data_IF_220962615691
#
_entry.id   IF_220962615691
#
_cell.length_a   1.000
_cell.length_b   1.000
_cell.length_c   1.000
_cell.angle_alpha   90.00
_cell.angle_beta   90.00
_cell.angle_gamma   90.00
#
_symmetry.space_group_name_H-M   'P 1'
#
loop_
_entity.id
_entity.type
_entity.pdbx_description
1 polymer ?
#
# COMPACT_ATOMS: atom_id res chain seq x y z
N UNK A 1 40.29 -38.99 30.42
CA UNK A 1 40.43 -40.03 30.97
C UNK A 1 39.06 -41.15 31.29
N UNK A 2 38.67 -41.35 30.92
CA UNK A 2 38.47 -42.45 29.81
C UNK A 2 37.34 -43.57 29.60
N UNK A 3 36.71 -43.82 28.14
CA UNK A 3 35.80 -44.05 28.45
C UNK A 3 35.90 -45.92 28.71
N UNK A 4 34.86 -46.95 29.61
CA UNK A 4 35.25 -48.16 29.14
C UNK A 4 33.76 -48.77 28.08
N UNK A 5 34.30 -49.26 27.28
CA UNK A 5 33.63 -50.70 26.10
C UNK A 5 33.46 -51.79 26.57
N UNK A 6 32.21 -52.37 25.89
CA UNK A 6 31.98 -53.77 25.40
C UNK A 6 32.17 -54.80 26.94
N UNK A 7 30.83 -55.49 27.02
CA UNK A 7 30.88 -56.71 27.61
C UNK A 7 29.63 -57.10 26.91
N UNK A 8 29.45 -58.61 26.03
CA UNK A 8 29.12 -59.41 25.43
C UNK A 8 28.32 -60.63 26.25
N UNK A 9 27.35 -61.55 25.19
CA UNK A 9 26.44 -62.64 25.93
C UNK A 9 25.41 -62.55 26.39
N UNK A 10 24.16 -63.16 26.34
CA UNK A 10 23.83 -64.33 25.77
C UNK A 10 22.78 -64.52 25.17
N UNK A 11 22.71 -64.96 24.19
CA UNK A 11 21.79 -65.87 23.14
C UNK A 11 20.98 -66.53 24.38
N UNK A 12 19.39 -66.44 24.16
CA UNK A 12 18.54 -67.47 24.60
C UNK A 12 17.34 -67.46 23.32
N UNK A 13 17.39 -69.09 23.07
CA UNK A 13 16.48 -69.68 21.68
C UNK A 13 15.10 -69.79 22.29
N UNK A 14 14.42 -69.24 21.78
CA UNK A 14 12.75 -70.20 21.82
C UNK A 14 12.06 -69.88 20.49
N UNK A 15 12.42 -71.29 19.52
CA UNK A 15 11.55 -71.55 18.47
C UNK A 15 9.96 -71.43 19.18
N UNK A 16 8.71 -71.00 18.44
CA UNK A 16 7.98 -71.40 18.28
C UNK A 16 6.60 -70.90 17.06
N UNK A 17 6.63 -71.86 15.73
CA UNK A 17 5.82 -71.19 14.80
C UNK A 17 4.30 -71.47 15.65
N UNK A 18 3.27 -71.02 15.36
CA UNK A 18 2.09 -70.87 15.36
C UNK A 18 1.44 -70.24 14.64
N UNK A 19 0.41 -71.34 13.63
CA UNK A 19 -0.23 -70.68 12.13
C UNK A 19 -1.52 -70.16 12.67
N UNK A 20 -1.79 -69.05 11.86
CA UNK A 20 -3.47 -68.18 11.05
C UNK A 20 -3.60 -67.07 11.55
N UNK A 21 -3.94 -66.34 10.27
CA UNK A 21 -4.95 -66.67 9.78
C UNK A 21 -4.23 -65.16 8.57
N UNK A 22 -4.29 -65.50 6.84
CA UNK A 22 -4.02 -63.98 6.07
C UNK A 22 -5.34 -63.08 5.89
N UNK A 23 -4.22 -61.90 6.49
CA UNK A 23 -5.56 -60.57 6.43
C UNK A 23 -4.45 -60.02 4.93
N UNK A 24 -5.35 -59.66 4.06
CA UNK A 24 -5.22 -59.36 2.77
C UNK A 24 -4.46 -58.24 2.47
N UNK A 25 -3.37 -58.13 1.15
CA UNK A 25 -2.86 -57.24 0.92
C UNK A 25 -3.56 -56.63 0.22
N UNK A 26 -3.92 -55.32 0.96
CA UNK A 26 -5.10 -54.30 0.39
C UNK A 26 -3.69 -53.44 -0.37
N UNK A 27 -2.84 -53.75 -2.10
CA UNK A 27 -2.41 -52.95 -2.60
C UNK A 27 -3.63 -51.43 -2.45
N UNK A 28 -3.06 -50.25 -1.71
CA UNK A 28 -3.82 -49.59 -1.95
C UNK A 28 -3.01 -48.42 -3.16
N UNK A 29 -3.21 -48.92 -4.07
CA UNK A 29 -3.09 -47.88 -5.95
C UNK A 29 -3.59 -46.96 -5.26
N UNK A 30 -3.14 -45.97 -5.63
CA UNK A 30 -3.33 -44.53 -5.98
C UNK A 30 -4.37 -43.84 -5.87
N UNK A 31 -4.44 -43.10 -4.14
CA UNK A 31 -5.28 -41.98 -3.59
C UNK A 31 -4.40 -41.08 -4.94
N UNK A 32 -5.07 -40.78 -6.02
CA UNK A 32 -4.94 -39.69 -7.05
C UNK A 32 -5.69 -38.52 -5.82
N UNK A 33 -4.57 -37.85 -5.30
CA UNK A 33 -5.14 -36.59 -4.60
C UNK A 33 -5.03 -35.55 -5.78
N UNK A 34 -6.26 -35.72 -6.49
CA UNK A 34 -6.58 -34.52 -7.09
C UNK A 34 -6.54 -32.80 -6.08
N UNK A 35 -5.41 -32.63 -6.57
CA UNK A 35 -4.57 -31.36 -6.34
C UNK A 35 -6.04 -30.09 -6.58
N UNK A 36 -6.83 -29.73 -5.94
CA UNK A 36 -7.99 -29.11 -5.94
C UNK A 36 -7.00 -27.70 -6.16
N UNK A 37 -6.86 -26.71 -7.87
CA UNK A 37 -5.93 -25.72 -7.74
C UNK A 37 -6.24 -24.80 -6.65
N UNK A 38 -5.13 -24.63 -6.26
CA UNK A 38 -4.73 -23.04 -5.40
C UNK A 38 -4.86 -22.54 -6.08
N UNK A 39 -5.89 -21.62 -5.28
CA UNK A 39 -6.52 -20.30 -5.65
C UNK A 39 -5.05 -19.23 -5.94
N UNK A 40 -5.24 -19.03 -7.10
CA UNK A 40 -4.31 -17.79 -7.45
C UNK A 40 -3.83 -16.74 -6.49
N UNK A 41 -2.71 -17.15 -6.17
CA UNK A 41 -1.42 -16.11 -5.30
C UNK A 41 -2.02 -14.82 -5.47
N UNK A 42 -2.97 -14.11 -4.31
CA UNK A 42 -2.86 -12.28 -4.74
C UNK A 42 -1.26 -12.16 -4.62
N UNK A 43 -1.16 -11.11 -5.72
CA UNK A 43 -0.09 -10.74 -5.81
C UNK A 43 0.34 -9.59 -4.73
N UNK A 44 2.05 -9.97 -4.13
CA UNK A 44 2.26 -8.79 -3.36
C UNK A 44 1.96 -7.66 -2.93
N UNK A 45 1.15 -7.02 -1.94
CA UNK A 45 1.10 -5.59 -2.43
C UNK A 45 1.91 -4.08 -1.86
N UNK A 46 3.08 -4.82 -2.14
CA UNK A 46 4.64 -3.85 -2.16
C UNK A 46 4.53 -4.14 -4.36
N UNK A 47 3.86 -3.91 -4.68
CA UNK A 47 4.08 -4.62 -6.06
C UNK A 47 3.92 -3.87 -6.92
N UNK A 48 4.70 -2.99 -7.60
CA UNK A 48 3.99 -1.82 -8.72
C UNK A 48 2.47 -2.74 -9.47
N UNK A 49 1.57 -1.22 -9.75
CA UNK A 49 0.36 -2.40 -10.18
C UNK A 49 0.38 -2.37 -11.44
N UNK A 50 -0.14 -3.52 -12.01
CA UNK A 50 -0.55 -2.74 -13.78
C UNK A 50 -1.17 -1.90 -14.08
N UNK A 51 -1.12 -1.34 -14.91
CA UNK A 51 -2.21 0.17 -15.59
C UNK A 51 -3.12 -0.09 -15.28
N UNK A 52 -3.74 -1.37 -15.62
CA UNK A 52 -5.13 -1.20 -15.66
C UNK A 52 -5.95 -1.75 -14.55
N UNK A 53 -5.05 -2.27 -13.49
CA UNK A 53 -5.59 -2.76 -12.36
C UNK A 53 -5.51 -1.46 -11.70
N UNK A 54 -4.31 -0.62 -11.67
CA UNK A 54 -4.34 0.50 -11.16
C UNK A 54 -5.52 1.87 -11.30
N UNK A 55 -5.84 1.40 -12.58
CA UNK A 55 -7.14 2.53 -12.91
C UNK A 55 -8.45 1.94 -12.14
N UNK A 56 -8.46 0.12 -12.30
CA UNK A 56 -9.82 -0.21 -11.71
C UNK A 56 -9.79 0.23 -10.35
N UNK A 57 -8.91 0.34 -9.43
CA UNK A 57 -8.71 0.05 -8.03
C UNK A 57 -8.96 1.97 -7.74
N UNK A 58 -7.82 3.11 -8.54
CA UNK A 58 -7.81 4.38 -8.44
C UNK A 58 -9.21 4.92 -8.74
N UNK A 59 -10.10 4.65 -9.45
CA UNK A 59 -11.38 5.47 -10.32
C UNK A 59 -11.92 6.01 -8.49
N UNK A 60 -12.20 5.20 -7.74
CA UNK A 60 -12.79 5.72 -6.61
C UNK A 60 -12.56 6.40 -5.78
N UNK A 61 -10.97 6.53 -5.49
CA UNK A 61 -10.21 7.16 -4.86
C UNK A 61 -10.11 8.84 -5.90
N UNK A 62 -9.98 9.09 -7.40
CA UNK A 62 -9.88 10.13 -8.04
C UNK A 62 -11.10 10.76 -7.87
N UNK A 63 -12.22 10.49 -7.81
CA UNK A 63 -13.76 10.92 -7.44
C UNK A 63 -13.81 11.13 -6.31
N UNK A 64 -13.09 11.23 -5.04
CA UNK A 64 -12.72 11.91 -3.71
C UNK A 64 -12.02 12.83 -3.92
N UNK A 65 -11.33 13.05 -4.45
CA UNK A 65 -9.87 13.94 -4.78
C UNK A 65 -8.80 13.57 -4.97
N UNK A 66 -8.30 12.42 -4.47
CA UNK A 66 -7.08 11.71 -4.95
C UNK A 66 -6.22 12.18 -6.73
N UNK A 67 -5.25 12.93 -6.49
CA UNK A 67 -4.53 12.37 -7.69
C UNK A 67 -3.06 11.65 -7.63
N UNK A 68 -2.92 11.56 -8.82
CA UNK A 68 -1.65 11.18 -9.24
C UNK A 68 -0.53 12.22 -9.50
N UNK A 69 0.32 12.00 -8.77
CA UNK A 69 1.86 13.88 -8.88
C UNK A 69 3.00 12.99 -9.34
N UNK A 70 3.84 13.44 -9.50
CA UNK A 70 5.23 13.47 -9.99
C UNK A 70 6.11 13.38 -9.01
N UNK A 71 6.43 12.47 -7.76
CA UNK A 71 7.52 12.21 -7.11
C UNK A 71 8.85 13.40 -7.30
N UNK A 72 8.75 14.68 -6.97
CA UNK A 72 10.30 15.36 -6.86
C UNK A 72 10.87 14.93 -6.16
N UNK A 73 11.81 14.59 -6.85
CA UNK A 73 13.00 14.39 -6.75
C UNK A 73 14.21 15.25 -5.26
N UNK A 74 14.37 14.64 -4.30
CA UNK A 74 14.87 15.29 -3.36
C UNK A 74 16.10 16.75 -3.93
N UNK A 75 16.76 16.45 -4.88
CA UNK A 75 17.57 17.53 -5.68
C UNK A 75 16.67 18.59 -5.61
N UNK A 76 15.22 18.86 -6.32
CA UNK A 76 14.44 19.82 -6.55
C UNK A 76 13.84 20.68 -5.35
N UNK A 77 13.93 19.59 -4.16
CA UNK A 77 13.43 20.35 -3.01
C UNK A 77 14.68 21.16 -2.59
N UNK A 78 15.80 21.02 -3.05
CA UNK A 78 16.57 21.39 -2.19
C UNK A 78 17.16 22.77 -2.99
N UNK A 79 16.50 23.15 -4.51
CA UNK A 79 16.87 23.77 -5.04
C UNK A 79 16.01 24.98 -5.42
N UNK A 80 14.67 24.37 -5.03
CA UNK A 80 13.61 25.35 -4.39
C UNK A 80 14.14 26.56 -3.94
N UNK A 81 15.25 26.92 -3.06
CA UNK A 81 15.78 28.37 -2.35
C UNK A 81 16.58 28.67 -3.07
N UNK A 82 16.73 28.61 -4.53
CA UNK A 82 17.46 29.16 -5.14
C UNK A 82 16.29 29.68 -6.29
N UNK A 83 16.21 30.94 -6.61
CA UNK A 83 15.16 31.70 -7.74
C UNK A 83 15.85 31.42 -8.90
N UNK A 84 14.87 31.12 -10.02
CA UNK A 84 14.95 31.30 -11.12
C UNK A 84 15.78 29.86 -12.28
N UNK A 85 14.95 29.97 -13.45
CA UNK A 85 15.20 28.73 -14.60
C UNK A 85 15.43 27.48 -14.24
N UNK A 86 13.82 26.61 -14.27
CA UNK A 86 13.80 25.44 -15.80
C UNK A 86 12.82 25.22 -15.39
N UNK A 87 12.15 25.52 -16.85
CA UNK A 87 10.71 25.31 -17.87
C UNK A 87 11.52 24.14 -18.52
N UNK A 88 12.12 23.52 -18.46
CA UNK A 88 12.30 22.50 -19.66
C UNK A 88 12.53 20.80 -19.04
N UNK A 89 12.19 20.52 -17.67
CA UNK A 89 12.19 18.99 -16.83
C UNK A 89 10.96 18.24 -17.44
N UNK A 90 9.91 18.88 -17.50
CA UNK A 90 8.72 18.00 -17.98
C UNK A 90 8.59 17.03 -18.92
N UNK A 91 9.49 17.29 -19.97
CA UNK A 91 9.03 16.67 -21.50
C UNK A 91 9.62 14.77 -21.22
N UNK A 92 10.66 14.26 -19.83
CA UNK A 92 10.57 13.30 -20.41
C UNK A 92 9.89 12.31 -18.94
N UNK A 93 9.12 12.42 -18.31
CA UNK A 93 8.56 11.35 -17.55
C UNK A 93 7.20 11.05 -18.51
N UNK A 94 7.09 11.39 -19.56
CA UNK A 94 5.74 11.48 -20.34
C UNK A 94 6.04 9.75 -21.58
N UNK A 95 6.54 9.12 -21.15
CA UNK A 95 6.88 7.36 -22.07
C UNK A 95 6.67 6.77 -21.49
N UNK A 96 6.25 6.45 -20.15
CA UNK A 96 5.53 4.94 -19.59
C UNK A 96 4.66 5.38 -18.79
N UNK A 97 3.31 4.70 -19.53
CA UNK A 97 2.26 4.79 -17.96
C UNK A 97 2.77 4.04 -17.06
N UNK A 98 3.94 3.97 -16.50
CA UNK A 98 4.45 3.21 -15.06
C UNK A 98 4.13 4.05 -13.93
N UNK A 99 3.99 3.57 -12.44
CA UNK A 99 3.68 4.32 -11.31
C UNK A 99 5.09 4.59 -10.60
N UNK A 100 6.31 4.45 -11.51
CA UNK A 100 7.58 4.88 -11.03
C UNK A 100 7.78 6.28 -10.96
N UNK A 101 8.29 6.68 -9.79
CA UNK A 101 8.23 8.33 -9.93
C UNK A 101 6.98 8.93 -9.31
N UNK A 102 6.02 8.44 -9.02
CA UNK A 102 4.70 9.10 -9.10
C UNK A 102 4.37 8.63 -7.53
N UNK A 103 3.29 9.67 -7.08
CA UNK A 103 2.75 9.97 -5.54
C UNK A 103 1.13 10.02 -5.82
N UNK A 104 0.68 9.00 -5.13
CA UNK A 104 -0.88 9.66 -4.32
C UNK A 104 -1.17 10.76 -3.85
N UNK A 105 -1.70 11.87 -4.07
CA UNK A 105 -1.98 12.72 -2.97
C UNK A 105 -2.90 13.60 -3.24
N UNK A 106 -3.32 13.92 -1.56
CA UNK A 106 -5.07 14.75 -1.37
C UNK A 106 -4.88 15.38 -0.48
N UNK A 107 -5.66 16.79 -0.90
CA UNK A 107 -5.77 17.80 0.29
C UNK A 107 -7.03 17.23 0.86
N UNK A 108 -7.34 17.37 2.62
CA UNK A 108 -8.37 17.43 2.75
C UNK A 108 -9.12 18.52 3.74
N UNK A 109 -9.88 19.31 3.58
CA UNK A 109 -10.48 20.13 4.19
C UNK A 109 -11.00 19.92 5.61
N UNK A 110 -10.71 20.46 7.05
CA UNK A 110 -11.23 20.22 8.05
C UNK A 110 -12.33 20.84 8.63
N UNK A 111 -12.39 22.54 8.01
CA UNK A 111 -12.88 23.63 8.30
C UNK A 111 -12.19 24.56 9.02
N UNK A 112 -12.92 25.39 9.84
CA UNK A 112 -12.26 26.61 10.10
C UNK A 112 -12.61 26.82 11.90
N UNK A 113 -11.67 27.53 12.63
CA UNK A 113 -11.76 28.05 14.12
C UNK A 113 -11.81 26.55 14.50
N UNK A 114 -12.38 26.87 15.79
CA UNK A 114 -12.24 25.99 17.30
C UNK A 114 -12.76 24.28 16.57
N UNK A 115 -13.55 24.30 15.68
CA UNK A 115 -14.93 23.30 15.20
C UNK A 115 -13.94 22.74 14.21
N UNK A 116 -13.08 23.38 13.50
CA UNK A 116 -12.19 22.60 12.41
C UNK A 116 -10.94 22.04 12.93
N UNK A 117 -10.28 22.85 14.02
CA UNK A 117 -9.34 22.50 14.85
C UNK A 117 -9.19 20.65 15.43
N UNK A 118 -10.90 21.05 15.89
CA UNK A 118 -10.98 19.53 16.60
C UNK A 118 -11.12 18.34 15.52
N UNK A 119 -11.71 18.33 14.49
CA UNK A 119 -11.82 17.95 13.45
C UNK A 119 -10.22 17.47 12.83
N UNK A 120 -9.61 18.40 12.57
CA UNK A 120 -8.21 18.08 12.51
C UNK A 120 -7.60 17.05 13.34
N UNK A 121 -7.51 17.02 14.67
CA UNK A 121 -7.01 16.83 15.92
C UNK A 121 -7.35 15.21 15.67
N UNK A 122 -8.90 15.34 15.41
CA UNK A 122 -9.53 13.78 15.12
C UNK A 122 -8.76 13.09 14.11
N UNK A 123 -8.88 13.61 12.95
CA UNK A 123 -8.66 12.88 11.47
C UNK A 123 -6.88 12.51 11.87
N UNK A 124 -5.92 13.69 12.03
CA UNK A 124 -4.73 13.10 12.05
C UNK A 124 -4.78 11.84 13.00
N UNK A 125 -5.08 12.15 14.40
CA UNK A 125 -5.02 10.91 15.22
C UNK A 125 -5.40 9.42 14.43
N UNK A 126 -6.84 9.70 13.72
CA UNK A 126 -6.82 8.45 13.15
C UNK A 126 -6.28 7.65 12.22
N UNK A 127 -5.85 9.01 11.40
CA UNK A 127 -4.86 8.40 9.93
C UNK A 127 -3.37 7.93 10.61
N UNK A 128 -3.16 8.50 11.98
CA UNK A 128 -2.27 7.80 12.67
C UNK A 128 -2.18 6.27 12.71
N UNK A 129 -3.19 5.62 13.59
CA UNK A 129 -3.63 4.46 14.04
C UNK A 129 -3.59 3.26 12.57
N UNK A 130 -4.36 4.16 11.22
CA UNK A 130 -3.96 3.50 10.36
C UNK A 130 -2.54 3.55 9.39
N UNK A 131 -2.15 4.47 9.74
CA UNK A 131 -0.54 4.31 9.16
C UNK A 131 0.14 3.09 9.45
N UNK A 132 0.01 3.06 11.25
CA UNK A 132 0.47 1.79 12.22
C UNK A 132 -0.06 0.53 11.86
N UNK A 133 -1.06 -0.02 11.81
CA UNK A 133 -1.82 -1.02 11.21
C UNK A 133 -1.56 -1.25 9.78
N UNK A 134 -1.09 -0.67 8.79
CA UNK A 134 -0.86 -0.64 7.52
C UNK A 134 0.33 -0.69 7.59
N UNK A 135 1.65 -0.30 8.34
CA UNK A 135 2.92 -0.73 8.24
C UNK A 135 3.44 0.15 6.95
N UNK A 136 2.56 1.22 6.87
CA UNK A 136 2.96 2.09 5.32
C UNK A 136 2.88 3.72 5.54
N UNK A 137 3.85 4.75 5.33
CA UNK A 137 4.46 5.84 6.12
C UNK A 137 4.16 6.57 5.14
N UNK A 138 3.12 7.70 5.08
CA UNK A 138 2.73 8.62 4.14
C UNK A 138 3.56 9.99 4.60
N UNK A 139 3.84 10.96 3.78
CA UNK A 139 4.20 12.29 4.34
C UNK A 139 3.00 13.05 4.45
N UNK A 140 2.41 14.02 5.72
CA UNK A 140 1.48 14.46 6.03
C UNK A 140 2.08 15.83 6.14
N UNK A 141 1.30 16.68 5.70
CA UNK A 141 1.45 18.20 5.85
C UNK A 141 0.39 18.93 6.14
N UNK A 142 0.45 19.87 7.14
CA UNK A 142 -0.79 20.54 8.29
C UNK A 142 -0.24 21.46 7.96
N UNK A 143 -1.44 22.54 7.50
CA UNK A 143 -1.02 24.15 7.54
C UNK A 143 -3.14 24.35 7.34
N UNK A 144 -2.48 25.88 7.76
CA UNK A 144 -3.89 26.43 7.27
C UNK A 144 -4.13 26.50 5.68
N UNK A 145 -5.35 26.85 5.59
CA UNK A 145 -5.49 27.07 3.88
C UNK A 145 -4.66 28.34 3.12
N UNK A 146 -4.82 29.46 3.95
CA UNK A 146 -4.09 30.94 3.88
C UNK A 146 -2.53 30.60 3.67
N UNK A 147 -2.16 29.39 3.67
CA UNK A 147 -0.41 29.06 3.81
C UNK A 147 0.11 28.21 3.03
N UNK A 148 -1.10 27.45 2.28
CA UNK A 148 -0.76 25.94 1.31
C UNK A 148 -0.70 26.71 0.33
N UNK A 149 0.28 26.11 -0.67
CA UNK A 149 1.07 26.65 -1.31
C UNK A 149 1.17 24.99 -2.58
N UNK A 150 -0.06 25.24 -3.15
CA UNK A 150 -0.39 23.36 -4.02
C UNK A 150 0.46 23.16 -4.76
N UNK A 151 1.12 22.20 -4.89
CA UNK A 151 2.43 21.58 -5.71
C UNK A 151 2.02 21.71 -7.68
N UNK A 152 0.24 21.27 -7.50
CA UNK A 152 -0.47 21.35 -8.47
C UNK A 152 -1.82 21.97 -8.66
N UNK A 153 -2.30 22.72 -9.14
CA UNK A 153 -3.60 23.87 -9.17
C UNK A 153 -4.89 22.86 -8.99
N UNK A 154 -4.67 21.45 -9.84
CA UNK A 154 -5.80 20.34 -9.56
C UNK A 154 -6.34 20.21 -7.99
N UNK A 155 -5.30 20.37 -7.32
CA UNK A 155 -5.35 19.44 -6.04
C UNK A 155 -6.30 19.95 -4.80
N UNK A 156 -6.64 21.32 -5.01
CA UNK A 156 -7.82 22.28 -4.39
C UNK A 156 -8.90 21.71 -5.13
N UNK A 157 -10.29 21.98 -4.38
CA UNK A 157 -11.66 21.74 -5.25
C UNK A 157 -11.77 23.56 -5.67
N UNK A 158 -12.52 23.81 -6.98
CA UNK A 158 -12.68 24.85 -7.00
C UNK A 158 -13.61 25.76 -5.95
N UNK A 159 -14.50 25.29 -4.87
CA UNK A 159 -15.14 25.95 -3.84
C UNK A 159 -13.79 26.25 -3.15
N UNK A 160 -13.01 25.43 -2.83
CA UNK A 160 -11.85 26.00 -1.79
C UNK A 160 -11.39 27.27 -2.67
N UNK A 161 -11.16 27.52 -3.57
CA UNK A 161 -10.63 28.59 -4.12
C UNK A 161 -10.97 30.29 -3.74
N UNK A 162 -12.56 29.72 -3.81
CA UNK A 162 -13.95 31.04 -3.38
C UNK A 162 -14.41 30.93 -2.14
N UNK A 163 -13.96 29.87 -1.18
CA UNK A 163 -14.26 30.09 0.51
C UNK A 163 -12.48 31.15 0.48
N UNK A 164 -13.49 30.96 2.38
CA UNK A 164 -12.41 32.23 3.10
C UNK A 164 -11.09 31.11 3.16
N UNK A 165 -9.68 31.95 3.02
CA UNK A 165 -8.50 30.94 3.62
C UNK A 165 -8.22 30.57 4.62
N UNK A 166 -9.51 30.86 5.73
CA UNK A 166 -9.49 30.54 7.18
C UNK A 166 -9.65 29.05 7.43
N UNK A 167 -9.78 27.96 6.80
CA UNK A 167 -10.16 26.47 6.91
C UNK A 167 -8.73 25.92 7.09
N UNK A 168 -8.27 24.77 8.05
CA UNK A 168 -7.61 23.88 8.18
C UNK A 168 -7.62 22.77 7.23
N UNK A 169 -6.12 22.43 6.63
CA UNK A 169 -6.31 21.61 6.21
C UNK A 169 -4.88 20.54 6.30
N UNK A 170 -5.43 19.11 5.83
CA UNK A 170 -4.38 17.80 5.50
C UNK A 170 -3.68 17.77 4.28
N UNK A 171 -2.53 17.63 3.91
CA UNK A 171 -2.65 17.50 2.61
C UNK A 171 -1.45 16.23 3.06
N UNK A 172 -2.03 14.48 1.88
CA UNK A 172 -1.55 13.14 2.41
C UNK A 172 -1.00 12.98 1.14
N UNK A 173 0.45 12.76 1.43
CA UNK A 173 1.20 11.91 -0.10
C UNK A 173 1.70 10.68 0.47
N UNK A 174 1.19 9.85 -0.46
CA UNK A 174 2.03 8.12 -0.29
C UNK A 174 2.50 7.73 -1.70
N UNK A 175 3.60 6.98 -1.06
CA UNK A 175 4.16 5.95 -2.34
C UNK A 175 5.15 4.74 -1.67
N UNK A 176 5.33 3.93 -1.99
CA UNK A 176 6.20 2.69 -1.86
C UNK A 176 7.97 3.34 -2.03
N UNK A 177 8.64 3.68 -1.40
CA UNK A 177 9.95 3.53 -1.50
C UNK A 177 10.80 2.49 -2.95
N UNK A 178 10.63 1.22 -1.98
CA UNK A 178 11.31 0.29 -3.03
C UNK A 178 10.69 -0.51 -3.64
N UNK A 179 9.74 -0.26 -4.46
CA UNK A 179 8.37 -1.69 -5.10
C UNK A 179 9.47 -2.76 -5.50
N UNK A 180 8.27 -3.86 -5.43
CA UNK A 180 8.40 -4.85 -6.66
C UNK A 180 8.13 -4.74 -7.62
N UNK A 181 9.02 -5.18 -8.47
CA UNK A 181 8.23 -5.03 -9.68
C UNK A 181 6.87 -5.59 -10.17
N UNK A 182 6.23 -5.56 -11.35
CA UNK A 182 4.87 -5.48 -11.97
C UNK A 182 5.15 -7.26 -11.90
N UNK A 183 3.79 -7.98 -11.73
CA UNK A 183 2.90 -9.38 -12.26
C UNK A 183 2.65 -8.99 -12.88
N UNK A 184 2.01 -10.08 -14.19
CA UNK A 184 3.33 -11.23 -14.28
C UNK A 184 5.05 -10.22 -15.24
N UNK A 185 4.88 -9.32 -15.26
CA UNK A 185 5.94 -8.63 -16.65
C UNK A 185 7.31 -9.08 -15.61
N UNK A 186 8.07 -9.12 -15.92
CA UNK A 186 9.27 -9.19 -15.79
C UNK A 186 10.03 -8.56 -15.92
N UNK A 187 10.61 -7.13 -14.54
CA UNK A 187 11.34 -6.38 -15.17
C UNK A 187 13.07 -6.65 -15.15
N UNK A 188 13.19 -7.05 -16.67
CA UNK A 188 14.67 -7.29 -16.68
C UNK A 188 15.81 -6.61 -16.60
N UNK A 189 16.38 -6.45 -15.56
CA UNK A 189 17.53 -6.28 -14.68
C UNK A 189 17.76 -4.17 -14.49
N UNK A 190 16.50 -3.20 -14.56
CA UNK A 190 16.68 -2.36 -13.80
C UNK A 190 16.17 -2.22 -12.18
N UNK A 191 17.24 -1.77 -10.95
CA UNK A 191 16.65 -1.53 -10.45
C UNK A 191 15.11 -0.61 -9.97
N UNK A 192 14.17 -1.01 -9.54
CA UNK A 192 12.99 -0.29 -9.19
C UNK A 192 13.14 1.20 -8.67
N UNK A 193 12.36 2.12 -9.36
CA UNK A 193 12.10 3.47 -8.65
C UNK A 193 11.17 3.23 -7.43
N UNK A 194 11.29 4.49 -6.52
CA UNK A 194 10.22 5.04 -5.61
C UNK A 194 8.79 4.85 -6.74
N UNK A 195 7.59 4.31 -6.20
CA UNK A 195 6.39 4.67 -7.28
C UNK A 195 5.23 4.09 -6.19
N UNK A 196 4.12 3.76 -6.57
CA UNK A 196 2.32 3.89 -6.31
C UNK A 196 2.09 2.42 -6.64
N UNK A 197 1.93 1.76 -5.57
CA UNK A 197 1.39 -0.13 -5.58
C UNK A 197 0.12 -0.19 -4.50
N UNK A 198 -0.52 -1.27 -4.58
CA UNK A 198 -1.23 -2.03 -3.77
C UNK A 198 -1.36 -0.82 -2.30
N UNK A 199 -0.18 -1.08 -1.72
CA UNK A 199 -0.14 -0.69 -0.13
C UNK A 199 -0.39 0.99 -0.31
N UNK A 200 -0.21 1.24 -1.35
CA UNK A 200 -0.69 3.38 -1.29
C UNK A 200 -1.99 3.37 -1.60
N UNK A 201 -2.75 2.30 -2.46
CA UNK A 201 -4.22 2.75 -2.41
C UNK A 201 -5.43 2.17 -1.36
N UNK A 202 -4.49 1.20 -1.09
CA UNK A 202 -4.67 0.83 0.46
C UNK A 202 -5.27 1.09 1.42
N UNK A 203 -3.93 2.25 1.71
CA UNK A 203 -4.04 3.40 2.62
C UNK A 203 -4.87 4.26 2.44
N UNK A 204 -4.69 4.97 1.40
CA UNK A 204 -5.53 5.74 0.53
C UNK A 204 -7.15 5.54 1.00
N UNK A 205 -7.80 4.69 -0.01
CA UNK A 205 -8.56 3.95 1.03
C UNK A 205 -9.74 3.85 2.28
N UNK A 206 -8.18 3.84 3.56
CA UNK A 206 -8.30 4.19 4.87
C UNK A 206 -8.45 4.98 5.27
N UNK A 207 -7.86 5.74 4.55
CA UNK A 207 -7.96 7.49 4.77
C UNK A 207 -9.14 7.92 4.88
N UNK A 208 -9.58 7.88 3.79
CA UNK A 208 -11.19 8.06 3.33
C UNK A 208 -12.18 7.44 4.26
N UNK A 209 -12.35 6.34 4.35
CA UNK A 209 -12.82 6.12 5.19
C UNK A 209 -12.89 6.70 7.03
N UNK A 210 -11.59 7.31 7.50
CA UNK A 210 -11.40 8.26 8.54
C UNK A 210 -11.99 9.42 7.91
N UNK A 211 -11.67 9.90 7.16
CA UNK A 211 -12.32 11.57 6.58
C UNK A 211 -13.90 11.59 6.64
N UNK A 212 -14.11 10.32 6.31
CA UNK A 212 -16.11 10.49 6.03
C UNK A 212 -16.46 10.01 7.28
N UNK A 213 -15.83 9.62 8.19
CA UNK A 213 -16.17 9.13 9.84
C UNK A 213 -16.07 10.62 10.46
N UNK A 214 -15.34 11.43 10.02
CA UNK A 214 -14.64 12.80 10.73
C UNK A 214 -15.87 13.80 10.30
N UNK A 215 -15.76 13.95 9.28
CA UNK A 215 -16.65 15.31 8.45
C UNK A 215 -18.24 14.86 8.54
N UNK A 216 -18.31 13.72 8.20
CA UNK A 216 -19.62 13.09 9.10
C UNK A 216 -20.29 12.58 7.33
N UNK A 217 -21.28 12.22 6.87
CA UNK A 217 -21.72 11.65 5.68
C UNK A 217 -22.38 12.32 5.53
N UNK A 218 -22.55 13.22 4.03
CA UNK A 218 -23.44 14.14 3.67
C UNK A 218 -24.38 13.23 3.08
N UNK A 219 -25.57 13.03 3.83
CA UNK A 219 -26.77 12.20 3.00
C UNK A 219 -27.06 13.35 1.97
N UNK A 220 -26.81 13.24 0.87
CA UNK A 220 -27.44 13.94 -0.20
C UNK A 220 -29.09 13.56 -0.56
N UNK A 221 -29.62 14.80 0.39
CA UNK A 221 -31.23 14.41 -0.22
C UNK A 221 -31.30 14.38 -1.84
N UNK A 222 -31.45 13.33 -2.40
CA UNK A 222 -31.97 13.68 -3.66
C UNK A 222 -33.24 14.38 -3.91
N UNK A 223 -33.26 15.71 -4.21
CA UNK A 223 -34.77 16.08 -5.01
C UNK A 223 -35.04 15.39 -5.76
#
# INVERSE_FOLDING_TARGET
>A
MARPTAGNLQATRTLRHLYRPGVASQSCYGARYQSTPSPPRRPSPYRLLQPHAFLAEFAPLHVNGWRVDALQSAEKLLEADKVEEVLDGAETVEKSGDLQGRRLVRVFELGEGKEGWRKLIKFVGHVGQVVEDQDHHPTIHISPLSDYNPPSPSLLSLQTQSQSQTGYIVELSTHTHTPLPPYPLPSKGSKMKPGVTGKDIKLAQKVEEVYEEVIGRVEVKKE
#
